data_IF_333397832239
#
_entry.id   IF_333397832239
#
_cell.length_a   1.000
_cell.length_b   1.000
_cell.length_c   1.000
_cell.angle_alpha   90.00
_cell.angle_beta   90.00
_cell.angle_gamma   90.00
#
_symmetry.space_group_name_H-M   'P 1'
#
loop_
_entity.id
_entity.type
_entity.pdbx_description
1 polymer ?
#
# COMPACT_ATOMS: atom_id res chain seq x y z
N UNK A 1 26.38 5.89 -1.35
CA UNK A 1 25.31 6.50 -0.86
C UNK A 1 24.05 6.33 -1.34
N UNK A 2 23.06 5.88 0.15
CA UNK A 2 21.92 5.47 -0.09
C UNK A 2 20.69 6.47 -0.92
N UNK A 3 20.47 6.56 -1.83
CA UNK A 3 19.32 6.98 -2.02
C UNK A 3 17.88 6.98 -1.75
N UNK A 4 17.48 7.33 -0.25
CA UNK A 4 15.99 7.23 0.43
C UNK A 4 15.13 7.84 -0.52
N UNK A 5 14.53 6.99 -1.61
CA UNK A 5 12.94 6.78 -1.94
C UNK A 5 12.28 7.13 -1.00
N UNK A 6 12.16 7.83 0.57
CA UNK A 6 11.08 8.15 1.15
C UNK A 6 10.58 9.45 1.18
N UNK A 7 9.40 9.45 1.16
CA UNK A 7 8.27 11.07 1.05
C UNK A 7 9.01 12.11 0.70
N UNK A 8 8.33 12.26 -0.56
CA UNK A 8 8.40 13.71 -0.95
C UNK A 8 8.85 15.07 0.26
N UNK A 9 9.78 15.74 0.32
CA UNK A 9 10.02 16.56 1.50
C UNK A 9 9.46 17.74 0.74
N UNK A 10 8.46 18.66 1.33
CA UNK A 10 7.73 19.61 0.51
C UNK A 10 7.12 20.39 1.63
N UNK A 11 7.84 22.13 1.58
CA UNK A 11 7.59 23.24 2.23
C UNK A 11 6.27 23.76 2.16
N UNK A 12 5.16 23.15 1.00
CA UNK A 12 3.86 23.38 1.18
C UNK A 12 3.05 22.37 0.26
N UNK A 13 1.81 22.16 0.61
CA UNK A 13 1.21 21.29 -0.11
C UNK A 13 0.63 21.22 -1.40
N UNK A 14 0.73 22.63 -2.02
CA UNK A 14 1.05 22.53 -3.58
C UNK A 14 2.04 22.42 -4.16
N UNK A 15 3.02 22.30 -3.58
CA UNK A 15 4.80 21.59 -3.77
C UNK A 15 4.53 20.45 -3.45
N UNK A 16 3.77 19.61 -2.79
CA UNK A 16 3.64 18.39 -2.46
C UNK A 16 3.29 17.73 -3.23
N UNK A 17 1.67 18.44 -3.90
CA UNK A 17 0.88 17.92 -5.05
C UNK A 17 1.43 18.09 -6.54
N UNK A 18 2.40 18.73 -6.27
CA UNK A 18 3.27 18.75 -8.07
C UNK A 18 4.47 17.82 -7.89
N UNK A 19 5.03 17.89 -7.31
CA UNK A 19 6.47 16.54 -6.52
C UNK A 19 5.51 15.05 -6.77
N UNK A 20 4.53 15.06 -6.25
CA UNK A 20 3.57 13.94 -6.65
C UNK A 20 3.10 13.48 -7.65
N UNK A 21 2.59 14.51 -8.64
CA UNK A 21 2.32 14.31 -10.14
C UNK A 21 3.40 14.06 -10.70
N UNK A 22 4.85 14.88 -10.80
CA UNK A 22 6.03 14.67 -11.54
C UNK A 22 6.68 13.75 -11.21
N UNK A 23 6.57 12.81 -9.46
CA UNK A 23 7.28 11.46 -9.82
C UNK A 23 6.09 10.45 -10.05
N UNK A 24 5.02 10.85 -10.49
CA UNK A 24 4.08 9.95 -11.29
C UNK A 24 4.28 9.82 -12.80
N UNK A 25 4.49 11.00 -13.47
CA UNK A 25 4.99 10.95 -14.77
C UNK A 25 6.61 10.11 -14.64
N UNK A 26 7.61 9.92 -14.03
CA UNK A 26 8.74 9.54 -13.70
C UNK A 26 8.65 7.74 -13.89
N UNK A 27 7.19 7.24 -12.65
CA UNK A 27 6.95 6.34 -12.66
C UNK A 27 6.51 5.58 -14.26
N UNK A 28 5.83 6.32 -15.35
CA UNK A 28 5.33 5.57 -16.35
C UNK A 28 6.50 5.70 -17.19
N UNK A 29 7.33 6.17 -17.39
CA UNK A 29 8.47 6.26 -18.00
C UNK A 29 9.39 4.83 -17.19
N UNK A 30 9.95 4.80 -16.16
CA UNK A 30 10.15 3.50 -15.61
C UNK A 30 9.78 1.88 -15.92
N UNK A 31 8.20 2.11 -16.26
CA UNK A 31 7.74 0.63 -16.41
C UNK A 31 7.47 1.09 -17.85
N UNK A 32 7.95 1.59 -18.54
CA UNK A 32 7.12 1.41 -20.05
C UNK A 32 8.44 1.02 -20.57
N UNK A 33 9.46 0.96 -20.40
CA UNK A 33 11.19 0.48 -21.43
C UNK A 33 11.97 -0.08 -20.66
N UNK A 34 11.32 -1.97 -20.34
CA UNK A 34 12.20 -2.96 -20.22
C UNK A 34 12.63 -3.13 -21.50
N UNK A 35 12.87 -2.55 -22.89
CA UNK A 35 13.18 -3.39 -24.50
C UNK A 35 14.14 -2.54 -24.94
N UNK A 36 14.73 -1.09 -24.33
CA UNK A 36 15.91 -0.66 -25.40
C UNK A 36 16.94 0.28 -24.15
N UNK A 37 17.22 -0.46 -23.33
CA UNK A 37 18.97 -0.21 -22.61
C UNK A 37 20.21 -1.19 -22.70
N UNK A 38 19.96 -2.02 -23.82
CA UNK A 38 20.48 -3.05 -24.18
C UNK A 38 22.14 -2.21 -25.53
N UNK A 39 22.52 -1.48 -25.13
CA UNK A 39 23.32 -0.52 -25.77
C UNK A 39 23.74 0.85 -25.92
N UNK A 40 24.81 1.56 -24.94
CA UNK A 40 24.93 2.63 -25.36
C UNK A 40 25.71 3.14 -24.24
N UNK A 41 27.31 2.71 -23.83
CA UNK A 41 28.24 3.02 -22.77
C UNK A 41 29.14 3.00 -23.38
N UNK A 42 29.48 2.94 -25.13
CA UNK A 42 31.12 2.84 -25.90
C UNK A 42 31.60 4.20 -25.54
N UNK A 43 32.39 4.37 -24.66
CA UNK A 43 33.63 5.59 -25.24
C UNK A 43 33.79 6.71 -24.26
N UNK A 44 34.45 6.59 -23.21
CA UNK A 44 34.86 7.14 -22.77
C UNK A 44 36.40 6.76 -22.25
N UNK A 45 37.56 7.11 -23.22
CA UNK A 45 39.17 6.77 -23.19
C UNK A 45 39.49 7.51 -21.28
N UNK A 46 40.21 6.84 -20.56
CA UNK A 46 41.38 7.45 -19.98
C UNK A 46 41.46 8.21 -18.81
N UNK A 47 41.75 7.79 -17.33
CA UNK A 47 43.03 8.02 -16.79
C UNK A 47 43.17 7.04 -15.14
N UNK A 48 44.45 5.61 -15.40
CA UNK A 48 44.57 4.97 -14.61
C UNK A 48 45.04 5.82 -13.34
N UNK A 49 44.38 5.59 -12.04
CA UNK A 49 45.16 4.64 -10.82
C UNK A 49 44.90 3.55 -10.13
N UNK A 50 45.59 2.57 -9.99
CA UNK A 50 45.53 1.43 -9.27
C UNK A 50 46.03 1.96 -7.82
N UNK A 51 44.89 1.35 -7.29
CA UNK A 51 45.65 0.77 -5.98
C UNK A 51 44.70 -0.51 -5.65
N UNK A 52 45.68 -1.56 -5.09
CA UNK A 52 44.74 -3.48 -5.57
C UNK A 52 44.16 -3.19 -3.54
N UNK A 53 43.58 -4.72 -3.98
CA UNK A 53 43.16 -5.21 -2.57
C UNK A 53 42.03 -4.98 -1.61
N UNK A 54 40.87 -5.41 -1.77
CA UNK A 54 40.57 -7.18 -1.42
C UNK A 54 39.16 -7.28 -1.45
N UNK A 55 39.19 -8.52 -2.37
CA UNK A 55 37.82 -9.05 -2.62
C UNK A 55 37.06 -9.19 -1.38
N UNK A 56 36.19 -8.81 -0.86
CA UNK A 56 34.70 -9.02 -0.58
C UNK A 56 33.83 -9.37 -1.35
N UNK A 57 33.64 -10.37 -2.09
CA UNK A 57 32.33 -10.71 -2.43
C UNK A 57 31.78 -11.15 -1.03
N UNK A 58 30.98 -10.34 -1.04
CA UNK A 58 29.72 -10.61 -0.16
C UNK A 58 28.56 -10.34 -1.51
N UNK A 59 28.31 -11.69 -2.12
CA UNK A 59 27.23 -11.99 -2.56
C UNK A 59 26.42 -11.80 -1.70
N UNK A 60 25.65 -10.47 -1.63
CA UNK A 60 24.55 -10.15 -0.72
C UNK A 60 23.33 -10.63 -1.65
N UNK A 61 22.90 -11.91 -1.44
CA UNK A 61 21.63 -12.46 -1.75
C UNK A 61 20.84 -11.60 -2.19
N UNK A 62 20.33 -11.30 -3.69
CA UNK A 62 19.97 -10.12 -3.74
C UNK A 62 18.34 -11.11 -3.73
N UNK A 63 17.62 -10.14 -2.53
CA UNK A 63 16.59 -10.80 -1.73
C UNK A 63 15.18 -9.97 -2.96
N UNK A 64 14.12 -10.78 -3.13
CA UNK A 64 13.24 -9.89 -3.97
C UNK A 64 12.61 -8.63 -2.71
N UNK A 65 12.96 -7.11 -3.82
CA UNK A 65 11.87 -6.45 -2.48
C UNK A 65 10.52 -5.58 -3.26
N UNK A 66 9.93 -6.26 -2.63
CA UNK A 66 8.87 -5.30 -2.96
C UNK A 66 7.57 -4.37 -1.71
N UNK A 67 6.75 -3.27 -2.62
CA UNK A 67 6.16 -2.27 -1.44
C UNK A 67 4.74 -2.55 -2.05
N UNK A 68 4.27 -2.86 -0.65
CA UNK A 68 2.73 -3.24 -0.74
C UNK A 68 1.91 -2.41 0.01
N UNK A 69 1.30 -1.16 -0.35
CA UNK A 69 0.36 -0.32 -0.10
C UNK A 69 -0.79 -0.88 0.37
N UNK A 70 -0.94 -0.95 1.69
CA UNK A 70 -2.79 -1.25 2.02
C UNK A 70 -3.61 0.36 2.39
N UNK A 71 -4.64 0.09 1.91
CA UNK A 71 -5.67 1.34 2.49
C UNK A 71 -6.35 0.77 3.94
N UNK A 72 -6.25 1.02 4.22
CA UNK A 72 -7.51 0.93 6.09
C UNK A 72 -8.58 1.49 5.70
N UNK A 73 -9.75 1.61 5.51
CA UNK A 73 -10.91 1.87 6.06
C UNK A 73 -11.61 1.85 7.25
N UNK A 74 -11.03 2.85 8.23
CA UNK A 74 -11.62 2.54 9.61
C UNK A 74 -13.10 3.12 10.31
N UNK A 75 -13.97 2.26 10.59
CA UNK A 75 -15.32 2.40 11.12
C UNK A 75 -15.53 2.35 12.70
N UNK A 76 -14.60 1.25 13.43
CA UNK A 76 -14.60 0.85 14.25
C UNK A 76 -13.83 0.84 15.60
N UNK A 77 -12.90 2.34 15.25
CA UNK A 77 -11.55 2.81 16.10
C UNK A 77 -11.15 1.93 16.79
N UNK A 78 -10.54 0.40 15.44
CA UNK A 78 -9.50 -0.59 15.80
C UNK A 78 -8.42 -0.23 15.45
N UNK A 79 -8.00 0.76 15.12
CA UNK A 79 -6.65 1.18 14.37
C UNK A 79 -5.95 1.24 15.22
N UNK A 80 -5.70 0.70 16.19
CA UNK A 80 -4.62 0.61 17.39
C UNK A 80 -4.03 -0.48 16.91
N UNK A 81 -4.94 -1.88 16.42
CA UNK A 81 -4.67 -2.69 16.24
C UNK A 81 -3.51 -3.27 14.79
N UNK A 82 -3.76 -2.30 14.06
CA UNK A 82 -2.93 -2.43 12.70
C UNK A 82 -1.25 -1.64 13.40
N UNK A 83 -1.34 -1.05 14.19
CA UNK A 83 0.31 0.07 14.68
C UNK A 83 0.35 -1.06 15.42
N UNK A 84 -0.11 -1.82 16.65
CA UNK A 84 0.35 -2.88 16.77
C UNK A 84 0.99 -3.80 15.97
N UNK A 85 0.69 -4.45 15.17
CA UNK A 85 0.79 -5.12 13.95
C UNK A 85 2.25 -5.23 13.48
N UNK A 86 2.05 -3.48 13.33
CA UNK A 86 3.80 -2.59 12.64
C UNK A 86 4.66 -3.01 13.76
N UNK A 87 3.93 -3.18 15.01
CA UNK A 87 5.54 -2.97 16.21
C UNK A 87 5.46 -1.29 16.03
N UNK A 88 4.41 -0.38 16.15
CA UNK A 88 5.05 1.01 15.69
C UNK A 88 3.62 1.60 17.08
N UNK A 89 4.38 2.18 18.04
CA UNK A 89 3.71 3.35 19.16
C UNK A 89 2.51 4.10 18.76
N UNK A 90 1.35 4.37 19.07
CA UNK A 90 0.43 5.42 18.23
C UNK A 90 -0.31 6.04 19.71
N UNK A 91 -0.39 7.25 20.07
CA UNK A 91 -1.04 8.02 20.65
C UNK A 91 -1.99 8.11 20.29
N UNK A 92 -3.21 7.59 21.30
CA UNK A 92 -4.26 7.43 20.66
C UNK A 92 -5.20 8.80 20.69
N UNK A 93 -5.98 8.84 19.14
CA UNK A 93 -6.20 10.44 18.93
C UNK A 93 -7.62 9.92 18.10
N UNK A 94 -9.12 10.45 18.77
CA UNK A 94 -10.16 10.10 18.87
C UNK A 94 -10.99 11.23 16.96
N UNK A 95 -9.90 12.22 17.24
CA UNK A 95 -10.33 13.05 16.08
C UNK A 95 -9.18 13.00 14.40
N UNK A 96 -8.56 11.59 14.29
CA UNK A 96 -7.45 11.19 13.49
C UNK A 96 -8.21 11.88 12.25
N UNK A 97 -7.66 12.31 10.77
CA UNK A 97 -8.07 12.61 9.66
C UNK A 97 -7.39 10.94 8.21
N UNK A 98 -5.84 11.12 8.79
CA UNK A 98 -5.12 10.35 8.13
C UNK A 98 -3.70 10.02 8.61
N UNK A 99 -3.64 8.46 8.91
CA UNK A 99 -2.25 7.79 9.91
C UNK A 99 -1.90 7.22 8.94
N UNK A 100 -0.44 7.03 9.46
CA UNK A 100 0.44 6.01 8.41
C UNK A 100 0.97 5.07 9.45
N UNK A 101 1.45 3.68 9.05
CA UNK A 101 2.39 3.21 9.51
C UNK A 101 2.59 1.65 8.62
N UNK A 102 4.43 1.46 9.06
CA UNK A 102 4.65 0.31 7.99
C UNK A 102 5.44 -0.77 8.49
N UNK A 103 5.03 -1.68 8.35
CA UNK A 103 5.94 -3.00 8.68
C UNK A 103 6.99 -3.49 7.49
N UNK A 104 8.29 -3.75 7.89
CA UNK A 104 9.07 -4.69 7.04
C UNK A 104 8.78 -6.31 7.83
N UNK A 105 8.78 -7.19 6.61
CA UNK A 105 8.68 -8.20 7.23
C UNK A 105 9.63 -9.52 5.96
N UNK A 106 10.49 -10.12 6.13
CA UNK A 106 11.59 -10.51 5.77
C UNK A 106 11.86 -12.10 5.96
N UNK A 107 12.09 -12.52 4.58
CA UNK A 107 12.46 -14.17 4.80
C UNK A 107 14.37 -13.90 3.87
N UNK A 108 14.23 -15.68 3.88
CA UNK A 108 16.07 -15.48 3.24
C UNK A 108 15.85 -15.28 1.59
N UNK A 109 14.46 -15.47 1.05
CA UNK A 109 14.61 -14.81 -0.52
C UNK A 109 13.99 -13.59 -0.42
N UNK A 110 13.03 -12.98 0.32
CA UNK A 110 12.08 -12.06 0.19
C UNK A 110 12.18 -10.96 1.24
N UNK A 111 11.87 -9.95 0.81
CA UNK A 111 11.97 -8.35 1.52
C UNK A 111 10.53 -7.52 1.04
N UNK A 112 10.00 -7.27 1.99
CA UNK A 112 8.19 -6.66 1.68
C UNK A 112 8.43 -5.90 2.73
N UNK A 113 7.95 -4.53 1.98
CA UNK A 113 7.76 -3.13 2.85
C UNK A 113 6.20 -2.69 2.62
N UNK A 114 4.99 -2.99 3.85
CA UNK A 114 4.14 -3.26 4.26
C UNK A 114 3.85 -1.62 4.28
N UNK A 115 3.16 -1.04 3.96
CA UNK A 115 2.79 0.94 3.85
C UNK A 115 1.27 0.67 4.08
N UNK A 116 1.15 0.95 5.47
CA UNK A 116 -0.89 1.25 6.08
C UNK A 116 -0.74 2.52 6.10
N UNK A 117 -1.90 2.65 5.21
CA UNK A 117 -2.56 4.14 5.22
C UNK A 117 -3.67 4.46 5.63
N UNK A 118 -3.69 4.97 6.75
CA UNK A 118 -5.32 4.67 7.27
C UNK A 118 -6.21 5.99 7.43
N UNK A 119 -7.70 5.72 7.10
CA UNK A 119 -8.48 6.86 6.52
C UNK A 119 -9.53 6.43 7.72
N UNK A 120 -10.07 7.69 8.51
CA UNK A 120 -11.32 7.80 9.08
C UNK A 120 -12.27 7.68 8.15
N UNK A 121 -13.24 7.09 7.82
CA UNK A 121 -14.47 7.20 7.06
C UNK A 121 -15.13 8.39 6.85
N UNK A 122 -15.25 9.07 8.38
CA UNK A 122 -16.34 10.24 8.88
C UNK A 122 -15.53 11.53 8.78
N UNK A 123 -14.02 11.66 7.89
CA UNK A 123 -13.30 12.51 7.90
C UNK A 123 -13.40 12.96 6.35
N UNK A 124 -14.17 14.46 6.69
CA UNK A 124 -14.10 15.13 5.01
C UNK A 124 -12.87 15.87 4.57
N UNK A 125 -11.90 15.53 5.83
CA UNK A 125 -10.47 16.61 5.15
C UNK A 125 -9.48 15.76 4.20
N UNK A 126 -8.55 16.11 3.17
CA UNK A 126 -7.73 15.68 2.54
C UNK A 126 -8.58 14.74 1.45
N UNK A 127 -9.96 14.91 0.94
CA UNK A 127 -10.65 14.13 0.02
C UNK A 127 -9.81 14.08 -1.00
N UNK A 128 -8.53 14.80 -1.88
CA UNK A 128 -8.06 15.06 -2.74
C UNK A 128 -7.10 13.81 -2.61
N UNK A 129 -6.02 13.98 -1.58
CA UNK A 129 -5.35 13.11 -1.08
C UNK A 129 -5.40 11.68 -0.62
N UNK A 130 -7.02 12.06 -0.46
CA UNK A 130 -7.24 10.19 0.19
C UNK A 130 -7.64 9.69 -1.83
N UNK A 131 -8.38 10.16 -2.29
CA UNK A 131 -8.24 9.40 -3.23
C UNK A 131 -6.96 9.16 -4.30
N UNK A 132 -5.83 10.04 -4.17
CA UNK A 132 -4.24 8.82 -4.10
C UNK A 132 -4.18 7.34 -4.00
N UNK A 133 -4.85 7.78 -3.03
CA UNK A 133 -4.20 6.34 -1.62
C UNK A 133 -5.54 5.14 -1.97
N UNK A 134 -6.69 5.67 -2.34
CA UNK A 134 -7.57 4.80 -3.35
C UNK A 134 -7.32 4.10 -4.66
N UNK A 135 -6.47 4.99 -5.46
CA UNK A 135 -5.61 4.37 -6.89
C UNK A 135 -4.73 3.95 -6.61
N UNK A 136 -3.76 3.93 -5.92
CA UNK A 136 -2.07 3.49 -5.49
C UNK A 136 -2.07 2.42 -4.65
N UNK A 137 -3.47 1.82 -3.68
CA UNK A 137 -3.47 0.77 -3.01
C UNK A 137 -3.27 -0.06 -3.85
N UNK A 138 -2.77 -1.45 -3.93
CA UNK A 138 -2.16 -2.64 -3.49
C UNK A 138 -3.92 -3.46 -3.11
N UNK A 139 -4.11 -3.60 -1.68
CA UNK A 139 -5.47 -3.92 -0.75
C UNK A 139 -5.88 -3.27 -0.29
N UNK A 140 -7.25 -3.30 0.16
CA UNK A 140 -7.66 -2.56 0.80
C UNK A 140 -7.76 -3.53 2.14
N UNK A 141 -8.43 -2.50 3.45
CA UNK A 141 -8.97 -3.19 4.68
C UNK A 141 -10.14 -2.57 4.62
N UNK A 142 -11.16 -2.88 4.60
CA UNK A 142 -12.83 -2.24 5.52
C UNK A 142 -12.90 -2.66 6.38
N UNK A 143 -12.84 -1.72 8.18
CA UNK A 143 -13.14 -2.19 9.12
C UNK A 143 -14.27 -1.48 9.31
N UNK A 144 -15.33 -2.65 9.12
CA UNK A 144 -17.19 -2.67 8.83
C UNK A 144 -17.32 -2.60 10.68
N UNK A 145 -18.53 -1.69 10.74
CA UNK A 145 -19.57 -1.58 11.75
C UNK A 145 -20.84 -1.63 11.33
N UNK A 146 -21.38 -3.05 12.13
CA UNK A 146 -22.62 -3.48 11.47
C UNK A 146 -23.65 -2.09 11.14
N UNK A 147 -23.63 -0.97 12.08
CA UNK A 147 -24.61 -0.08 11.81
C UNK A 147 -24.37 1.04 10.62
N UNK A 148 -23.28 1.11 10.02
CA UNK A 148 -22.50 1.44 9.01
C UNK A 148 -22.65 0.49 7.63
N UNK A 149 -23.24 -0.41 7.46
CA UNK A 149 -23.28 -1.93 6.42
C UNK A 149 -23.45 -0.99 5.08
N UNK A 150 -24.19 0.24 5.20
CA UNK A 150 -24.66 0.83 3.59
C UNK A 150 -23.69 1.74 3.06
N UNK A 151 -22.41 1.91 3.89
CA UNK A 151 -21.32 2.92 3.56
C UNK A 151 -20.25 1.95 2.90
N UNK A 152 -20.75 0.63 3.07
CA UNK A 152 -19.77 -0.72 2.35
C UNK A 152 -19.89 -0.52 0.92
N UNK A 153 -21.11 -0.41 0.48
CA UNK A 153 -21.18 -0.09 -1.17
C UNK A 153 -20.98 1.25 -1.61
N UNK A 154 -21.24 1.68 -1.30
CA UNK A 154 -20.07 3.48 -1.56
C UNK A 154 -18.92 3.52 -1.53
N UNK A 155 -17.79 2.87 -0.47
CA UNK A 155 -16.60 2.31 -0.90
C UNK A 155 -16.42 1.83 -2.05
N UNK A 156 -16.99 0.38 -1.84
CA UNK A 156 -16.95 -1.02 -2.86
C UNK A 156 -17.57 -0.13 -4.74
N UNK A 157 -18.31 1.14 -4.81
CA UNK A 157 -18.16 1.54 -6.04
C UNK A 157 -17.15 2.16 -5.95
N UNK A 158 -17.26 3.07 -5.13
CA UNK A 158 -15.71 3.95 -5.13
C UNK A 158 -14.14 3.17 -5.57
N UNK A 159 -14.07 2.15 -4.86
CA UNK A 159 -12.95 1.38 -5.48
C UNK A 159 -13.25 0.93 -6.71
N UNK A 160 -14.27 0.27 -7.24
CA UNK A 160 -14.25 -0.13 -8.70
C UNK A 160 -14.16 1.07 -9.63
N UNK A 161 -14.49 2.56 -9.14
CA UNK A 161 -14.61 3.68 -10.31
C UNK A 161 -13.25 4.08 -10.27
N UNK A 162 -12.48 3.79 -8.68
CA UNK A 162 -10.83 4.35 -9.33
C UNK A 162 -10.12 3.40 -10.04
N UNK A 163 -10.24 1.95 -9.63
CA UNK A 163 -9.73 1.36 -10.29
C UNK A 163 -10.21 -0.06 -11.67
N UNK A 164 -10.49 0.91 -12.43
CA UNK A 164 -11.83 0.14 -13.98
C UNK A 164 -11.12 -1.07 -14.58
N UNK A 165 -9.75 -0.70 -14.34
CA UNK A 165 -8.79 -1.85 -15.23
C UNK A 165 -7.70 -3.42 -13.76
N UNK A 166 -8.06 -2.99 -12.84
CA UNK A 166 -7.64 -3.54 -11.71
C UNK A 166 -8.31 -4.04 -10.49
N UNK A 167 -8.40 -5.68 -10.62
CA UNK A 167 -9.07 -6.24 -9.43
C UNK A 167 -8.66 -6.18 -8.41
N UNK A 168 -8.50 -5.21 -7.09
CA UNK A 168 -8.45 -5.13 -6.34
C UNK A 168 -8.80 -5.84 -5.24
N UNK A 169 -7.71 -7.01 -3.93
CA UNK A 169 -8.68 -7.20 -3.06
C UNK A 169 -9.32 -6.77 -1.78
N UNK A 170 -9.99 -6.54 -1.37
CA UNK A 170 -10.54 -5.78 -0.72
C UNK A 170 -11.15 -6.87 0.52
N UNK A 171 -10.91 -6.82 1.89
CA UNK A 171 -10.64 -7.30 3.48
C UNK A 171 -11.10 -6.51 3.95
N UNK A 172 -12.86 -7.15 4.16
CA UNK A 172 -14.28 -6.54 4.81
C UNK A 172 -13.92 -7.18 5.83
N UNK A 173 -13.75 -7.07 7.12
CA UNK A 173 -13.55 -6.76 8.37
C UNK A 173 -14.73 -6.12 9.61
N UNK A 174 -15.21 -7.37 10.26
CA UNK A 174 -16.60 -6.94 10.80
C UNK A 174 -17.26 -8.13 11.58
N UNK A 175 -17.48 -7.65 12.59
CA UNK A 175 -18.81 -8.93 13.13
C UNK A 175 -20.02 -9.47 12.62
N UNK A 176 -20.02 -9.91 11.80
CA UNK A 176 -20.61 -10.73 10.68
C UNK A 176 -21.27 -11.78 11.70
N UNK A 177 -22.44 -11.97 11.93
CA UNK A 177 -23.25 -13.24 11.86
C UNK A 177 -23.50 -14.16 11.03
N UNK A 178 -23.03 -15.03 11.23
CA UNK A 178 -23.23 -16.30 9.76
C UNK A 178 -24.06 -16.14 9.35
N UNK A 179 -23.95 -15.33 8.02
CA UNK A 179 -25.86 -15.06 7.10
C UNK A 179 -25.63 -16.20 6.33
N UNK A 180 -27.31 -17.04 6.84
CA UNK A 180 -27.64 -18.39 6.51
C UNK A 180 -28.33 -18.32 5.07
N UNK A 181 -28.55 -16.67 4.66
CA UNK A 181 -28.83 -16.19 3.63
C UNK A 181 -29.12 -14.63 3.24
N UNK A 182 -27.77 -14.54 2.51
CA UNK A 182 -28.28 -13.32 1.49
C UNK A 182 -28.63 -13.78 0.14
N UNK A 183 -29.44 -14.03 -0.09
CA UNK A 183 -29.76 -13.96 -1.36
C UNK A 183 -29.71 -12.84 -2.07
N UNK A 184 -29.19 -13.00 -3.15
CA UNK A 184 -28.20 -12.20 -4.31
C UNK A 184 -27.93 -10.43 -4.34
N UNK A 185 -26.53 -10.38 -3.84
CA UNK A 185 -25.72 -9.23 -4.61
C UNK A 185 -25.15 -10.10 -6.00
N UNK A 186 -25.82 -10.47 -6.83
CA UNK A 186 -25.37 -10.23 -8.18
C UNK A 186 -24.01 -11.03 -8.18
N UNK A 187 -23.47 -12.09 -8.34
CA UNK A 187 -22.95 -13.11 -9.05
C UNK A 187 -22.24 -12.33 -10.32
N UNK A 188 -20.71 -11.92 -10.08
CA UNK A 188 -19.64 -12.29 -10.71
C UNK A 188 -18.01 -11.25 -10.46
N UNK A 189 -18.63 -10.68 -9.05
CA UNK A 189 -17.78 -10.00 -8.50
C UNK A 189 -17.19 -10.50 -6.95
N UNK A 190 -17.69 -11.84 -6.44
CA UNK A 190 -17.06 -11.94 -5.26
C UNK A 190 -15.92 -12.56 -4.95
N UNK A 191 -14.79 -12.70 -5.77
CA UNK A 191 -13.74 -13.16 -5.34
C UNK A 191 -12.34 -11.95 -5.36
N UNK A 192 -13.41 -10.80 -5.32
CA UNK A 192 -12.54 -9.81 -5.02
C UNK A 192 -12.84 -9.03 -3.33
N UNK A 193 -13.58 -9.45 -2.65
CA UNK A 193 -14.14 -9.15 -1.36
C UNK A 193 -14.16 -10.55 -0.71
N UNK A 194 -13.11 -10.40 0.60
CA UNK A 194 -12.84 -11.67 1.60
C UNK A 194 -13.05 -10.78 2.92
N UNK A 195 -14.42 -11.40 3.15
CA UNK A 195 -15.21 -11.26 4.50
C UNK A 195 -14.51 -11.92 6.21
N UNK A 196 -13.95 -11.12 6.97
CA UNK A 196 -13.54 -11.73 7.94
C UNK A 196 -13.79 -11.35 9.32
N UNK A 197 -13.39 -11.88 10.38
CA UNK A 197 -14.57 -11.56 11.60
C UNK A 197 -13.46 -10.27 12.58
N UNK A 198 -12.02 -10.92 12.00
CA UNK A 198 -11.68 -9.79 12.99
C UNK A 198 -9.88 -9.41 12.01
N UNK A 199 -9.56 -8.44 12.68
CA UNK A 199 -8.57 -7.34 11.96
C UNK A 199 -7.48 -8.41 11.74
N UNK A 200 -6.92 -9.04 12.72
CA UNK A 200 -5.61 -9.65 13.20
C UNK A 200 -5.50 -11.07 12.10
N UNK A 201 -7.15 -11.56 12.11
CA UNK A 201 -7.36 -12.23 10.80
C UNK A 201 -7.10 -12.05 9.52
N UNK A 202 -7.59 -10.62 9.14
CA UNK A 202 -6.96 -9.92 8.14
C UNK A 202 -5.47 -9.85 7.87
N UNK A 203 -5.10 -9.09 8.75
CA UNK A 203 -3.66 -8.80 8.68
C UNK A 203 -2.72 -9.90 8.25
N UNK A 204 -3.06 -11.33 8.83
CA UNK A 204 -2.62 -12.42 8.39
C UNK A 204 -2.67 -12.85 6.97
N UNK A 205 -3.89 -12.52 6.81
CA UNK A 205 -4.19 -12.75 4.84
C UNK A 205 -3.42 -11.93 4.31
N UNK A 206 -3.25 -10.91 4.65
CA UNK A 206 -2.90 -9.75 3.79
C UNK A 206 -1.31 -10.27 3.73
N UNK A 207 -0.93 -10.18 4.66
CA UNK A 207 0.57 -10.79 4.93
C UNK A 207 0.79 -11.94 3.83
N UNK A 208 0.10 -13.13 4.11
CA UNK A 208 0.09 -14.27 3.09
C UNK A 208 0.10 -14.50 1.65
N UNK A 209 -1.08 -13.35 1.36
CA UNK A 209 -1.18 -12.85 0.01
C UNK A 209 0.48 -12.50 -1.06
N UNK A 210 1.04 -11.87 0.33
CA UNK A 210 1.99 -10.76 -0.57
C UNK A 210 3.58 -11.59 -0.03
N UNK A 211 3.66 -12.53 0.57
CA UNK A 211 5.05 -13.23 1.14
C UNK A 211 4.70 -14.56 0.82
#
# INVERSE_FOLDING_TARGET
MRQRLGALHADSLEEYIELAKMSWQQNLIFYGSDQEIAGQQRGFDNSEKETNTTSIEEEAEIKDRSNVNVLVIDNLDKIDQVFKYCGTFRKSKKNYYLEYCSKQETSSSKEIHFHFWIINQTSVKYQELIEVYYRTADCYVYLNKQSKDHQFQRFFEKVKLLNKHKTRKIYRIGNFRRVSSQQNLQNIQENQIITLRNLKEGLKKIREQYF
#
